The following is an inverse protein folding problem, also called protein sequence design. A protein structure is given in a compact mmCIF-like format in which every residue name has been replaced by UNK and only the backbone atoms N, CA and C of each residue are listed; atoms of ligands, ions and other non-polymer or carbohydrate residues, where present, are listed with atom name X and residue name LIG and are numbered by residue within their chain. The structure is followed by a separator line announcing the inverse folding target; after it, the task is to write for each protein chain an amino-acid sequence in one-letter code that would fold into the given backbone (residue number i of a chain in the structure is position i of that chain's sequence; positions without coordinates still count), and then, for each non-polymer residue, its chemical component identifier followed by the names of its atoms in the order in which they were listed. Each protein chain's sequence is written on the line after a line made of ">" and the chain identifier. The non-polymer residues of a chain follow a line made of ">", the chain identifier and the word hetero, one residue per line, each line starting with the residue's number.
data_IF_411571526947
#
_entry.id   IF_411571526947
#
_cell.length_a   1.000
_cell.length_b   1.000
_cell.length_c   1.000
_cell.angle_alpha   90.00
_cell.angle_beta   90.00
_cell.angle_gamma   90.00
#
_symmetry.space_group_name_H-M   'P 1'
#
loop_
_entity.id
_entity.type
_entity.pdbx_description
1 polymer ?
#
# COMPACT_ATOMS: atom_id res chain seq x y z
N UNK A 1 36.53 -5.57 6.77
CA UNK A 1 35.32 -5.55 6.91
C UNK A 1 35.37 -4.31 6.81
N UNK A 2 35.01 -2.90 6.15
CA UNK A 2 34.90 -2.03 6.81
C UNK A 2 33.41 -1.68 7.55
N UNK A 3 33.06 -1.43 8.65
CA UNK A 3 32.00 -1.65 9.34
C UNK A 3 31.38 -0.79 9.00
N UNK A 4 30.73 -0.47 8.58
CA UNK A 4 29.37 0.93 7.84
C UNK A 4 28.94 1.50 9.46
N UNK A 5 29.05 2.86 9.43
CA UNK A 5 28.43 3.44 10.34
C UNK A 5 27.26 2.96 11.18
N UNK A 6 27.12 3.25 12.50
CA UNK A 6 25.74 2.51 12.99
C UNK A 6 24.51 2.95 12.32
N UNK A 7 24.96 4.60 12.03
CA UNK A 7 23.22 5.44 11.41
C UNK A 7 22.99 4.81 9.88
N UNK A 8 24.00 4.55 9.49
CA UNK A 8 23.72 4.23 7.75
C UNK A 8 23.39 2.61 8.03
N UNK A 9 23.42 1.61 8.67
CA UNK A 9 22.78 0.69 8.84
C UNK A 9 21.44 0.74 9.07
N UNK A 10 21.17 1.94 10.36
CA UNK A 10 19.56 2.15 10.44
C UNK A 10 18.99 3.01 9.13
N UNK A 11 19.70 3.95 8.61
CA UNK A 11 18.74 3.97 7.44
C UNK A 11 18.80 2.56 6.61
N UNK A 12 19.50 1.69 6.28
CA UNK A 12 19.37 1.03 5.51
C UNK A 12 18.11 0.30 5.71
N UNK A 13 17.92 -0.11 7.27
CA UNK A 13 17.22 -1.06 7.43
C UNK A 13 15.78 -0.31 7.11
N UNK A 14 16.06 1.09 8.09
CA UNK A 14 14.83 1.44 7.80
C UNK A 14 13.98 1.83 6.14
N UNK A 15 14.84 2.30 5.46
CA UNK A 15 14.42 2.50 4.24
C UNK A 15 14.16 1.15 3.16
N UNK A 16 14.53 0.06 3.65
CA UNK A 16 14.25 -1.67 3.30
C UNK A 16 12.92 -1.81 3.72
N UNK A 17 12.83 -1.36 5.11
CA UNK A 17 11.22 -1.40 5.50
C UNK A 17 10.04 -0.93 5.13
N UNK A 18 10.00 0.42 5.15
CA UNK A 18 9.01 1.58 3.97
C UNK A 18 8.96 1.09 2.85
N UNK A 19 10.35 0.48 1.98
CA UNK A 19 9.99 0.02 0.66
C UNK A 19 9.07 -1.20 0.47
N UNK A 20 9.59 -2.04 1.29
CA UNK A 20 8.61 -3.22 1.07
C UNK A 20 7.35 -3.19 1.70
N UNK A 21 6.69 -2.27 2.24
CA UNK A 21 5.50 -1.44 2.43
C UNK A 21 4.71 -0.99 1.81
N UNK A 22 5.73 -0.01 0.92
CA UNK A 22 4.87 0.40 -0.25
C UNK A 22 4.89 -0.35 -1.34
N UNK A 23 6.11 -1.54 -1.81
CA UNK A 23 6.06 -2.22 -2.76
C UNK A 23 4.63 -3.40 -2.95
N UNK A 24 4.82 -3.81 -1.58
CA UNK A 24 3.28 -4.75 -1.03
C UNK A 24 2.26 -4.05 -1.21
N UNK A 25 2.06 -3.00 -1.09
CA UNK A 25 0.61 -1.59 -1.26
C UNK A 25 0.93 -1.68 -2.98
N UNK A 26 1.62 -1.74 -3.41
CA UNK A 26 1.50 -1.23 -4.85
C UNK A 26 0.99 -2.90 -5.50
N UNK A 27 1.49 -4.25 -4.98
CA UNK A 27 1.51 -5.44 -5.64
C UNK A 27 0.20 -6.21 -5.15
N UNK A 28 -0.41 -5.35 -4.33
CA UNK A 28 -1.93 -5.31 -3.52
C UNK A 28 -2.85 -4.46 -4.71
N UNK A 29 -2.60 -3.45 -4.96
CA UNK A 29 -2.86 -2.42 -6.08
C UNK A 29 -3.12 -3.26 -7.44
N UNK A 30 -2.11 -3.52 -7.82
CA UNK A 30 -1.62 -4.02 -9.27
C UNK A 30 -2.58 -5.83 -9.57
N UNK A 31 -2.25 -6.47 -8.39
CA UNK A 31 -3.36 -7.63 -8.25
C UNK A 31 -4.89 -7.35 -8.72
N UNK A 32 -5.53 -6.39 -7.90
CA UNK A 32 -6.72 -5.98 -7.93
C UNK A 32 -6.98 -5.43 -9.23
N UNK A 33 -6.40 -4.91 -9.47
CA UNK A 33 -6.48 -4.28 -11.28
C UNK A 33 -6.51 -5.22 -12.14
N UNK A 34 -5.60 -6.06 -11.94
CA UNK A 34 -4.76 -7.26 -12.80
C UNK A 34 -6.04 -8.06 -12.91
N UNK A 35 -6.79 -8.72 -11.69
CA UNK A 35 -8.24 -9.91 -11.61
C UNK A 35 -9.13 -8.92 -12.25
N UNK A 36 -9.48 -7.83 -12.26
CA UNK A 36 -10.73 -6.98 -12.33
C UNK A 36 -10.96 -6.90 -13.74
N UNK A 37 -9.17 -6.39 -14.72
CA UNK A 37 -8.88 -6.57 -16.31
C UNK A 37 -9.21 -8.36 -16.94
N UNK A 38 -8.91 -9.36 -15.98
CA UNK A 38 -8.93 -10.16 -16.67
C UNK A 38 -10.27 -11.08 -16.43
N UNK A 39 -10.83 -10.75 -15.78
CA UNK A 39 -12.42 -10.79 -15.66
C UNK A 39 -13.27 -10.15 -15.97
N UNK A 40 -13.02 -9.04 -16.27
CA UNK A 40 -13.79 -7.81 -17.53
C UNK A 40 -14.97 -7.35 -16.19
N UNK A 41 -14.24 -7.24 -15.17
CA UNK A 41 -14.92 -6.65 -14.08
C UNK A 41 -14.84 -4.91 -13.73
N UNK A 42 -15.61 -4.44 -13.20
CA UNK A 42 -15.00 -2.84 -12.70
C UNK A 42 -14.32 -3.16 -11.05
N UNK A 43 -12.90 -2.87 -10.98
CA UNK A 43 -12.01 -2.80 -10.24
C UNK A 43 -12.95 -2.48 -9.24
N UNK A 44 -13.76 -1.19 -9.57
CA UNK A 44 -14.35 -0.10 -8.18
C UNK A 44 -15.44 -1.93 -6.91
N UNK A 45 -15.41 -2.32 -7.54
CA UNK A 45 -16.29 -3.51 -7.06
C UNK A 45 -15.22 -4.32 -5.98
N UNK A 46 -14.17 -4.55 -6.42
CA UNK A 46 -13.53 -5.39 -5.74
C UNK A 46 -12.82 -4.39 -4.31
N UNK A 47 -12.16 -3.07 -4.74
CA UNK A 47 -12.13 -1.93 -3.68
C UNK A 47 -13.36 -2.02 -2.81
N UNK A 48 -14.34 -2.07 -2.72
CA UNK A 48 -15.38 -1.70 -1.97
C UNK A 48 -15.65 -3.21 -1.19
N UNK A 49 -15.53 -4.52 -2.16
CA UNK A 49 -15.64 -5.65 -1.00
C UNK A 49 -14.19 -5.33 -0.24
N UNK A 50 -12.92 -5.25 -0.28
CA UNK A 50 -11.78 -4.86 0.20
C UNK A 50 -11.99 -3.81 1.86
N UNK A 51 -12.87 -2.33 1.22
CA UNK A 51 -13.13 -1.63 2.54
C UNK A 51 -14.55 -2.38 3.53
N UNK A 52 -15.37 -3.03 2.82
CA UNK A 52 -16.37 -4.04 3.60
C UNK A 52 -15.44 -5.22 4.77
N UNK A 53 -14.26 -5.76 3.95
CA UNK A 53 -13.79 -6.37 4.83
C UNK A 53 -13.03 -5.43 5.89
N UNK A 54 -12.22 -4.62 5.66
CA UNK A 54 -11.87 -3.90 6.78
C UNK A 54 -12.30 -3.16 7.44
N UNK A 55 -13.94 -2.70 7.18
CA UNK A 55 -14.82 -2.45 8.43
C UNK A 55 -15.21 -4.15 9.35
N UNK A 56 -15.63 -5.07 8.86
CA UNK A 56 -16.21 -6.17 9.26
C UNK A 56 -14.83 -6.02 10.30
N UNK A 57 -13.29 -6.52 9.98
CA UNK A 57 -12.25 -6.75 10.90
C UNK A 57 -12.35 -5.60 11.94
N UNK A 58 -12.50 -4.36 11.79
CA UNK A 58 -12.71 -3.39 12.79
C UNK A 58 -13.66 -3.74 13.50
N UNK A 59 -14.65 -4.61 13.44
CA UNK A 59 -15.74 -4.63 13.90
C UNK A 59 -15.89 -5.73 14.78
N UNK A 60 -15.03 -6.47 13.97
CA UNK A 60 -15.06 -8.34 14.99
C UNK A 60 -13.81 -8.21 15.86
N UNK A 61 -12.81 -7.55 15.49
CA UNK A 61 -11.35 -7.94 15.87
C UNK A 61 -10.65 -6.74 16.25
N UNK A 62 -10.86 -6.18 17.49
CA UNK A 62 -10.10 -5.32 17.84
C UNK A 62 -8.50 -5.43 17.84
N UNK A 63 -8.16 -6.31 17.98
CA UNK A 63 -6.67 -6.83 18.04
C UNK A 63 -5.95 -6.70 16.59
N UNK A 64 -6.77 -6.29 15.60
CA UNK A 64 -6.69 -6.63 13.93
C UNK A 64 -6.54 -4.83 13.40
N UNK A 65 -7.12 -4.13 14.35
CA UNK A 65 -7.57 -2.66 14.22
C UNK A 65 -6.40 -1.77 13.96
N UNK A 66 -5.21 -1.95 14.69
CA UNK A 66 -4.01 -1.17 14.11
C UNK A 66 -3.21 -1.59 12.76
N UNK A 67 -3.49 -2.99 12.30
CA UNK A 67 -2.82 -3.22 11.06
C UNK A 67 -3.55 -2.99 10.34
N UNK A 68 -5.26 -3.31 10.13
CA UNK A 68 -6.25 -2.46 9.25
C UNK A 68 -5.85 -1.15 8.97
N UNK A 69 -6.25 -0.32 9.85
CA UNK A 69 -5.43 1.25 9.98
C UNK A 69 -4.18 1.59 9.63
N UNK A 70 -3.24 0.51 9.43
CA UNK A 70 -1.96 0.56 8.97
C UNK A 70 -1.88 0.54 7.63
N UNK A 71 -2.50 -0.13 6.86
CA UNK A 71 -2.36 -0.83 5.75
C UNK A 71 -3.40 -0.20 4.60
N UNK A 72 -4.67 0.63 5.65
CA UNK A 72 -5.02 1.96 5.02
C UNK A 72 -4.75 3.12 4.53
N UNK A 73 -4.24 3.15 5.53
CA UNK A 73 -2.69 4.35 5.90
C UNK A 73 -1.73 4.39 4.33
N UNK A 74 -1.35 3.03 4.16
CA UNK A 74 -0.08 2.84 3.16
C UNK A 74 -0.98 3.17 1.78
N UNK A 75 -2.11 2.75 1.80
CA UNK A 75 -2.94 2.49 0.98
C UNK A 75 -3.10 4.08 0.18
N UNK A 76 -3.65 4.92 1.28
CA UNK A 76 -3.98 6.36 1.18
C UNK A 76 -2.43 6.72 0.39
N UNK A 77 -1.19 7.04 0.95
CA UNK A 77 -0.10 7.41 0.76
C UNK A 77 -0.18 7.03 -0.40
N UNK A 78 0.03 5.65 -0.96
CA UNK A 78 0.45 5.68 -2.25
C UNK A 78 -0.66 6.19 -3.34
N UNK A 79 -1.90 5.92 -3.14
CA UNK A 79 -2.96 6.73 -3.82
C UNK A 79 -2.31 8.22 -4.24
N UNK A 80 -1.90 9.08 -3.17
CA UNK A 80 -1.19 10.17 -3.17
C UNK A 80 -0.22 10.61 -3.89
N UNK A 81 0.13 9.41 -4.11
CA UNK A 81 2.06 9.65 -4.41
C UNK A 81 1.45 9.69 -6.00
N UNK A 82 1.08 8.60 -5.63
CA UNK A 82 0.41 8.00 -7.79
C UNK A 82 -0.26 9.14 -8.30
N UNK A 83 -1.16 9.93 -7.84
CA UNK A 83 -1.47 11.19 -8.19
C UNK A 83 -1.04 12.29 -8.53
N UNK A 84 0.26 12.40 -7.58
CA UNK A 84 1.75 13.35 -8.19
C UNK A 84 2.17 13.20 -9.00
N UNK A 85 2.45 11.51 -9.37
CA UNK A 85 3.42 11.31 -10.45
C UNK A 85 2.33 11.30 -11.78
N UNK A 86 1.44 11.12 -12.14
CA UNK A 86 0.51 11.61 -12.92
C UNK A 86 0.05 12.90 -13.30
N UNK A 87 -0.15 14.26 -12.54
CA UNK A 87 -0.84 15.27 -12.46
C UNK A 87 0.86 15.64 -13.05
N UNK A 88 2.00 15.53 -12.39
CA UNK A 88 3.54 16.12 -13.10
C UNK A 88 3.73 15.44 -14.28
N UNK A 89 3.13 14.19 -14.87
CA UNK A 89 3.08 14.08 -16.59
C UNK A 89 2.80 14.83 -16.90
N UNK A 90 1.08 15.34 -16.88
CA UNK A 90 0.32 16.04 -17.90
C UNK A 90 0.97 17.55 -17.67
N UNK A 91 2.09 17.67 -16.62
CA UNK A 91 2.61 19.57 -16.63
C UNK A 91 3.75 19.58 -17.86
N UNK A 92 4.84 18.05 -18.08
CA UNK A 92 5.90 18.16 -19.25
C UNK A 92 5.02 17.96 -20.89
#
# INVERSE_FOLDING_TARGET
>A
MEILPSEMEALGIFGSIIFSAFGLAEFFYQTIEFIAKQLSHNSSYYWLATALIAILILYVRDDLTRYVVMASFLMIVRWILAGFAVARSHSQ
#
